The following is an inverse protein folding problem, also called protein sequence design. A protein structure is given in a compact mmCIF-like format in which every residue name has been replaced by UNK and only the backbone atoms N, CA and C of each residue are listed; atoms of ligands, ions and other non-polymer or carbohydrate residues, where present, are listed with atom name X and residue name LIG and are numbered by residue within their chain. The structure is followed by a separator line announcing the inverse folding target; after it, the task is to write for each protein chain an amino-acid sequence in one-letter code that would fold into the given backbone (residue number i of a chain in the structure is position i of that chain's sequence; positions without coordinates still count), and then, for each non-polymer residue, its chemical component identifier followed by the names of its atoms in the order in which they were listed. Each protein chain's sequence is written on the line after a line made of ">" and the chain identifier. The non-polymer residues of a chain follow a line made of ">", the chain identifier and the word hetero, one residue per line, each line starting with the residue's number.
data_IF_392748608076
#
_entry.id   IF_392748608076
#
_cell.length_a   1.000
_cell.length_b   1.000
_cell.length_c   1.000
_cell.angle_alpha   90.00
_cell.angle_beta   90.00
_cell.angle_gamma   90.00
#
_symmetry.space_group_name_H-M   'P 1'
#
loop_
_entity.id
_entity.type
_entity.pdbx_description
1 polymer ?
#
# COMPACT_ATOMS: atom_id res chain seq x y z
N UNK A 1 -17.48 0.08 14.18
CA UNK A 1 -16.85 -1.42 13.66
C UNK A 1 -15.99 -0.67 12.61
N UNK A 2 -14.74 -0.65 12.40
CA UNK A 2 -13.74 -0.53 11.42
C UNK A 2 -12.79 -1.37 11.99
N UNK A 3 -13.44 -2.87 11.15
CA UNK A 3 -13.16 -3.92 11.29
C UNK A 3 -11.71 -4.05 10.35
N UNK A 4 -10.72 -4.88 9.91
CA UNK A 4 -9.65 -5.30 8.85
C UNK A 4 -10.51 -5.01 7.57
N UNK A 5 -11.96 -5.22 7.44
CA UNK A 5 -12.32 -4.46 5.90
C UNK A 5 -11.90 -3.26 5.98
N UNK A 6 -11.93 -2.16 6.61
CA UNK A 6 -11.71 -0.88 6.30
C UNK A 6 -10.31 -0.18 6.04
N UNK A 7 -9.32 -1.29 6.26
CA UNK A 7 -8.26 -0.61 6.13
C UNK A 7 -8.22 -1.57 4.79
N UNK A 8 -8.28 -2.81 4.49
CA UNK A 8 -8.52 -3.46 3.06
C UNK A 8 -8.84 -2.48 1.73
N UNK A 9 -10.03 -2.08 1.88
CA UNK A 9 -11.29 -1.38 1.29
C UNK A 9 -10.27 -0.10 0.81
N UNK A 10 -9.86 0.62 1.94
CA UNK A 10 -8.79 1.56 1.56
C UNK A 10 -7.48 1.46 1.12
N UNK A 11 -6.78 0.52 0.84
CA UNK A 11 -5.94 0.52 0.66
C UNK A 11 -5.97 -0.12 -0.47
N UNK A 12 -6.59 -0.96 -1.27
CA UNK A 12 -7.43 -1.67 -2.36
C UNK A 12 -7.78 -0.14 -3.71
N UNK A 13 -8.46 0.82 -2.96
CA UNK A 13 -9.10 1.64 -3.23
C UNK A 13 -8.20 2.71 -3.43
N UNK A 14 -7.05 3.08 -2.45
CA UNK A 14 -5.80 3.98 -2.99
C UNK A 14 -4.82 3.13 -3.86
N UNK A 15 -4.43 1.59 -4.63
CA UNK A 15 -4.23 0.91 -5.12
C UNK A 15 -4.99 1.77 -7.09
N UNK A 16 -6.23 1.10 -6.58
CA UNK A 16 -6.94 1.45 -8.06
C UNK A 16 -6.73 2.95 -8.20
N UNK A 17 -6.45 4.00 -7.36
CA UNK A 17 -6.46 5.39 -7.69
C UNK A 17 -5.38 5.66 -8.54
N UNK A 18 -4.28 5.28 -7.86
CA UNK A 18 -2.61 5.35 -8.53
C UNK A 18 -2.91 4.53 -9.89
N UNK A 19 -3.52 3.22 -9.73
CA UNK A 19 -3.26 2.81 -11.26
C UNK A 19 -3.84 3.55 -11.80
N UNK A 20 -5.22 4.49 -11.79
CA UNK A 20 -6.02 5.13 -12.96
C UNK A 20 -5.18 6.46 -13.16
N UNK A 21 -4.21 6.87 -12.24
CA UNK A 21 -3.28 8.05 -12.94
C UNK A 21 -1.80 7.50 -13.41
N UNK A 22 -2.08 5.96 -14.11
CA UNK A 22 -0.96 5.41 -14.64
C UNK A 22 0.38 4.74 -14.08
N UNK A 23 0.32 4.57 -12.54
CA UNK A 23 1.03 4.05 -12.06
C UNK A 23 0.93 2.23 -11.77
N UNK A 24 2.08 1.82 -12.39
CA UNK A 24 1.76 0.48 -12.76
C UNK A 24 2.30 -0.49 -10.94
N UNK A 25 1.16 -1.04 -10.53
CA UNK A 25 1.23 -1.62 -9.43
C UNK A 25 0.91 -2.89 -9.68
N UNK A 26 1.81 -4.13 -9.47
CA UNK A 26 1.29 -5.32 -9.93
C UNK A 26 0.03 -6.07 -8.11
N UNK A 27 -0.11 -7.31 -8.28
CA UNK A 27 -0.68 -7.67 -6.99
C UNK A 27 0.45 -8.05 -6.25
N UNK A 28 1.92 -8.39 -6.29
CA UNK A 28 2.79 -8.69 -5.62
C UNK A 28 2.74 -7.40 -4.71
N UNK A 29 3.26 -5.92 -5.23
CA UNK A 29 3.02 -4.71 -4.31
C UNK A 29 1.79 -4.40 -3.68
N UNK A 30 0.70 -4.61 -4.17
CA UNK A 30 -0.42 -4.96 -3.57
C UNK A 30 -0.46 -5.67 -2.05
N UNK A 31 -0.04 -7.01 -2.17
CA UNK A 31 0.53 -7.79 -0.86
C UNK A 31 1.63 -7.28 -0.11
N UNK A 32 2.67 -6.66 -0.64
CA UNK A 32 3.68 -6.18 -0.08
C UNK A 32 3.02 -4.85 0.98
N UNK A 33 2.43 -4.19 0.58
CA UNK A 33 1.64 -3.02 1.74
C UNK A 33 0.44 -3.26 2.27
N UNK A 34 0.11 -4.60 2.04
CA UNK A 34 -0.97 -4.87 3.02
C UNK A 34 -0.38 -5.20 4.06
N UNK A 35 1.07 -5.93 3.69
CA UNK A 35 1.91 -6.45 5.17
C UNK A 35 3.03 -5.02 5.79
N UNK A 36 3.10 -4.29 4.92
CA UNK A 36 3.32 -3.46 5.56
C UNK A 36 2.66 -2.43 6.30
N UNK A 37 1.16 -2.35 6.25
CA UNK A 37 0.44 -1.88 6.73
C UNK A 37 -0.01 -2.71 8.52
N UNK A 38 0.24 -4.04 8.45
CA UNK A 38 0.04 -4.92 9.30
C UNK A 38 1.14 -4.82 9.76
N UNK A 39 2.39 -4.72 9.72
CA UNK A 39 3.70 -4.45 10.58
C UNK A 39 3.61 -3.53 11.11
N UNK A 40 3.33 -2.13 10.37
CA UNK A 40 3.84 -0.85 10.71
C UNK A 40 2.64 -0.89 11.92
N UNK A 41 0.91 -1.05 10.98
CA UNK A 41 0.21 -0.54 12.36
C UNK A 41 -0.06 0.74 11.72
N UNK A 42 -1.04 1.81 12.23
CA UNK A 42 -1.60 2.93 11.98
C UNK A 42 -1.58 3.95 12.70
N UNK A 43 -0.75 3.98 13.78
CA UNK A 43 -0.15 5.19 14.82
C UNK A 43 0.33 5.96 14.06
N UNK A 44 1.88 5.72 13.84
CA UNK A 44 2.30 6.29 13.10
C UNK A 44 2.13 6.38 11.50
N UNK A 45 1.70 8.24 11.27
CA UNK A 45 1.11 8.30 10.14
C UNK A 45 2.23 8.30 8.80
N UNK A 46 3.54 8.88 9.40
CA UNK A 46 4.85 9.10 8.72
C UNK A 46 5.02 7.48 8.48
N UNK A 47 5.48 6.59 9.24
CA UNK A 47 5.70 5.69 9.31
C UNK A 47 5.36 4.95 8.33
N UNK A 48 3.52 5.15 8.17
CA UNK A 48 3.06 4.34 7.44
C UNK A 48 3.18 4.75 6.24
N UNK A 49 3.40 5.94 5.92
CA UNK A 49 3.42 6.99 4.37
C UNK A 49 4.42 6.09 3.83
N UNK A 50 6.15 6.45 4.26
CA UNK A 50 6.99 5.73 4.22
C UNK A 50 7.23 4.30 3.53
N UNK A 51 6.81 3.23 4.44
CA UNK A 51 6.36 2.09 4.39
C UNK A 51 5.18 1.92 2.97
N UNK A 52 4.20 2.82 2.73
CA UNK A 52 3.35 2.55 1.39
C UNK A 52 4.38 2.88 0.47
N UNK A 53 5.03 4.06 0.49
CA UNK A 53 5.77 4.61 -0.80
C UNK A 53 6.65 3.32 -0.89
N UNK A 54 7.34 2.60 -0.40
CA UNK A 54 8.23 1.41 -0.45
C UNK A 54 7.84 0.32 -1.06
N UNK A 55 6.59 0.05 -1.07
CA UNK A 55 6.04 -1.24 -1.24
C UNK A 55 5.18 -0.43 -2.17
N UNK A 56 4.42 0.28 -3.13
CA UNK A 56 3.53 0.59 -4.04
C UNK A 56 4.61 0.97 -5.00
N UNK A 57 6.05 2.36 -4.86
CA UNK A 57 6.50 2.85 -5.60
C UNK A 57 8.29 2.51 -6.10
N UNK A 58 8.11 1.18 -5.72
CA UNK A 58 9.79 0.56 -5.75
C UNK A 58 9.40 0.19 -7.15
N UNK A 59 10.38 0.63 -7.82
CA UNK A 59 10.39 0.48 -9.79
C UNK A 59 11.40 -0.67 -9.67
N UNK A 60 10.85 -1.90 -9.99
CA UNK A 60 11.58 -3.47 -10.30
C UNK A 60 12.25 -3.67 -11.22
N UNK A 61 12.68 -2.23 -11.96
CA UNK A 61 13.91 -2.17 -13.12
C UNK A 61 15.07 -1.88 -12.43
N UNK A 62 15.55 -1.78 -10.73
CA UNK A 62 17.29 -2.37 -10.58
C UNK A 62 16.98 -3.44 -9.88
N UNK A 63 17.35 -4.42 -10.28
CA UNK A 63 18.13 -5.62 -10.20
C UNK A 63 19.16 -6.13 -11.39
#
# INVERSE_FOLDING_TARGET
>A
MNAPTGVAERLTGLVGALRAHGVRIGTGETVDAAQAVAALGLTDRELLREGLAATLLHSTGQR
#
